data_IF_965337319927
#
_entry.id   IF_965337319927
#
_cell.length_a   1.000
_cell.length_b   1.000
_cell.length_c   1.000
_cell.angle_alpha   90.00
_cell.angle_beta   90.00
_cell.angle_gamma   90.00
#
_symmetry.space_group_name_H-M   'P 1'
#
loop_
_entity.id
_entity.type
_entity.pdbx_description
1 polymer ?
#
# COMPACT_ATOMS: atom_id res chain seq x y z
N UNK A 1 26.40 20.84 -0.82
CA UNK A 1 25.63 19.97 -1.70
C UNK A 1 24.13 19.53 -0.40
N UNK A 2 22.80 19.46 -1.15
CA UNK A 2 21.34 18.85 -0.69
C UNK A 2 21.61 18.22 0.49
N UNK A 3 22.46 16.89 0.00
CA UNK A 3 22.80 15.61 0.97
C UNK A 3 23.69 16.27 2.48
N UNK A 4 24.57 17.24 2.21
CA UNK A 4 25.35 17.83 3.54
C UNK A 4 24.01 18.84 4.21
N UNK A 5 23.10 19.46 3.77
CA UNK A 5 22.18 20.00 4.09
C UNK A 5 20.96 19.27 4.74
N UNK A 6 20.39 17.91 4.30
CA UNK A 6 19.87 17.22 5.55
C UNK A 6 20.47 16.67 6.48
N UNK A 7 21.47 16.47 6.03
CA UNK A 7 22.28 15.86 7.78
C UNK A 7 22.52 16.95 8.87
N UNK A 8 22.70 18.25 8.16
CA UNK A 8 22.59 19.46 8.97
C UNK A 8 21.46 19.44 9.75
N UNK A 9 20.56 19.77 9.15
CA UNK A 9 18.65 19.81 9.48
C UNK A 9 18.84 18.41 10.01
N UNK A 10 19.03 17.42 10.47
CA UNK A 10 18.88 15.78 11.13
C UNK A 10 17.66 15.45 10.35
N UNK A 11 18.05 14.95 8.97
CA UNK A 11 17.53 14.75 7.84
C UNK A 11 18.10 13.23 7.64
N UNK A 12 17.27 12.39 7.65
CA UNK A 12 17.53 10.98 6.44
C UNK A 12 17.56 11.41 4.82
N UNK A 13 18.41 12.13 4.40
CA UNK A 13 18.32 12.43 3.06
C UNK A 13 18.49 11.19 2.06
N UNK A 14 17.44 10.38 1.27
CA UNK A 14 17.51 9.26 0.48
C UNK A 14 17.48 9.97 -0.97
N UNK A 15 18.45 9.91 -2.14
CA UNK A 15 18.26 10.34 -3.63
C UNK A 15 17.69 9.57 -4.36
N UNK A 16 16.63 10.29 -5.49
CA UNK A 16 15.54 9.52 -6.03
C UNK A 16 15.47 9.91 -7.76
N UNK A 17 15.61 9.68 -8.18
CA UNK A 17 15.60 9.77 -9.62
C UNK A 17 13.91 10.63 -9.85
N UNK A 18 14.07 10.85 -11.49
CA UNK A 18 12.54 11.54 -11.66
C UNK A 18 11.55 10.51 -12.32
N UNK A 19 10.64 10.29 -11.26
CA UNK A 19 9.47 9.31 -11.98
C UNK A 19 8.26 10.16 -10.99
N UNK A 20 6.60 9.81 -11.51
CA UNK A 20 5.68 10.00 -10.98
C UNK A 20 5.99 9.55 -9.59
N UNK A 21 5.74 9.94 -8.60
CA UNK A 21 5.29 9.28 -6.81
C UNK A 21 7.32 9.41 -6.23
N UNK A 22 8.06 9.55 -7.15
CA UNK A 22 9.68 8.86 -6.62
C UNK A 22 9.34 7.65 -5.84
N UNK A 23 10.08 7.40 -5.14
CA UNK A 23 10.39 5.88 -4.40
C UNK A 23 9.26 5.81 -3.67
N UNK A 24 8.62 6.70 -2.45
CA UNK A 24 8.15 6.38 -1.59
C UNK A 24 6.42 6.22 -1.93
N UNK A 25 6.09 7.54 -3.02
CA UNK A 25 4.78 7.92 -3.24
C UNK A 25 4.51 6.87 -3.91
N UNK A 26 4.81 6.45 -5.06
CA UNK A 26 4.88 5.10 -6.57
C UNK A 26 4.82 3.66 -5.42
N UNK A 27 5.32 3.90 -4.44
CA UNK A 27 5.61 1.90 -3.84
C UNK A 27 3.78 2.45 -3.10
N UNK A 28 4.08 3.14 -1.86
CA UNK A 28 2.65 3.33 -1.10
C UNK A 28 1.57 3.31 -2.53
N UNK A 29 1.21 4.16 -3.36
CA UNK A 29 0.12 3.53 -4.35
C UNK A 29 -0.58 2.11 -4.29
N UNK A 30 0.68 1.34 -4.70
CA UNK A 30 0.43 -0.08 -5.26
C UNK A 30 0.14 -0.76 -3.32
N UNK A 31 0.38 -0.43 -2.37
CA UNK A 31 -0.41 -0.73 -0.92
C UNK A 31 -1.33 -0.47 -1.14
N UNK A 32 -2.20 1.11 -0.91
CA UNK A 32 -3.14 1.06 -1.03
C UNK A 32 -4.28 0.85 -2.46
N UNK A 33 -3.54 0.23 -3.02
CA UNK A 33 -4.53 -0.18 -4.63
C UNK A 33 -4.75 -1.29 -3.88
N UNK A 34 -4.05 -2.35 -3.14
CA UNK A 34 -4.38 -3.53 -2.51
C UNK A 34 -5.09 -3.77 -1.67
N UNK A 35 -5.00 -2.29 -0.66
CA UNK A 35 -5.89 -2.50 0.77
C UNK A 35 -7.46 -2.14 0.13
N UNK A 36 -7.71 -1.85 -1.30
CA UNK A 36 -8.90 -1.37 -1.66
C UNK A 36 -9.69 -2.65 -2.22
N UNK A 37 -8.29 -3.34 -2.74
CA UNK A 37 -9.34 -4.60 -3.32
C UNK A 37 -9.88 -6.00 -1.96
N UNK A 38 -8.91 -5.42 -0.74
CA UNK A 38 -9.31 -7.07 -0.02
C UNK A 38 -10.77 -6.22 0.85
N UNK A 39 -10.73 -4.94 0.27
CA UNK A 39 -12.02 -4.39 0.95
C UNK A 39 -13.05 -4.97 0.35
N UNK A 40 -12.70 -5.08 -1.70
CA UNK A 40 -13.71 -5.48 -2.32
C UNK A 40 -14.41 -6.76 -2.05
N UNK A 41 -13.51 -7.59 -1.46
CA UNK A 41 -13.56 -8.72 -1.87
C UNK A 41 -14.00 -9.42 -0.37
N UNK A 42 -13.81 -8.53 0.75
CA UNK A 42 -14.60 -9.67 2.09
C UNK A 42 -13.96 -8.73 3.43
N UNK A 43 -12.80 -8.03 3.03
CA UNK A 43 -12.16 -7.64 4.52
C UNK A 43 -12.55 -6.18 5.23
N UNK A 44 -12.65 -5.53 6.51
CA UNK A 44 -12.83 -4.23 6.36
C UNK A 44 -12.28 -3.87 6.90
N UNK A 45 -11.92 -2.48 6.64
CA UNK A 45 -10.93 -1.64 7.05
C UNK A 45 -10.62 -1.82 7.90
N UNK A 46 -10.87 -2.30 9.77
CA UNK A 46 -10.23 -1.97 10.48
C UNK A 46 -9.26 -3.81 10.69
N UNK A 47 -10.05 -4.20 9.77
CA UNK A 47 -9.45 -5.99 9.61
C UNK A 47 -7.93 -5.67 9.12
N UNK A 48 -7.80 -4.72 7.87
CA UNK A 48 -6.61 -4.62 7.23
C UNK A 48 -6.04 -4.14 8.01
N UNK A 49 -6.18 -2.53 8.79
CA UNK A 49 -5.16 -1.71 9.39
C UNK A 49 -5.08 -2.57 10.81
N UNK A 50 -5.71 -3.35 11.06
CA UNK A 50 -5.36 -4.32 12.50
C UNK A 50 -4.04 -5.12 11.97
N UNK A 51 -4.00 -6.18 10.94
CA UNK A 51 -3.65 -6.99 10.56
C UNK A 51 -1.88 -6.49 10.17
N UNK A 52 -1.63 -5.35 9.66
CA UNK A 52 -0.79 -4.83 9.10
C UNK A 52 0.27 -4.21 10.42
N UNK A 53 -0.59 -3.36 11.30
CA UNK A 53 -0.20 -2.78 12.34
C UNK A 53 0.15 -4.04 13.45
N UNK A 54 0.18 -4.83 13.46
CA UNK A 54 0.31 -6.42 14.33
C UNK A 54 1.56 -7.23 13.64
N UNK A 55 1.88 -6.46 12.54
CA UNK A 55 2.92 -7.01 11.26
C UNK A 55 4.10 -6.21 11.76
N UNK A 56 3.62 -5.04 12.10
CA UNK A 56 4.10 -3.91 13.02
C UNK A 56 4.65 -2.48 12.09
N UNK A 57 3.66 -2.24 11.15
CA UNK A 57 3.57 -0.65 10.53
C UNK A 57 3.14 0.36 12.04
N UNK A 58 3.35 1.21 11.95
CA UNK A 58 2.97 2.17 12.93
C UNK A 58 1.29 2.99 12.77
N UNK A 59 1.03 2.55 11.08
CA UNK A 59 -0.46 3.00 10.90
C UNK A 59 -0.51 1.77 9.80
N UNK A 60 -1.85 1.73 9.68
CA UNK A 60 -2.52 0.76 8.78
C UNK A 60 -2.82 1.54 7.41
N UNK A 61 -3.04 1.13 6.65
CA UNK A 61 -3.75 2.29 4.72
C UNK A 61 -4.52 3.01 5.48
N UNK A 62 -5.92 2.43 5.71
CA UNK A 62 -7.15 3.62 5.83
C UNK A 62 -7.31 4.55 7.12
N UNK A 63 -5.94 4.52 8.57
CA UNK A 63 -6.16 4.88 9.13
C UNK A 63 -4.94 6.23 8.64
N UNK A 64 -4.17 5.86 7.87
CA UNK A 64 -3.30 6.55 7.33
C UNK A 64 -4.01 7.03 5.81
N UNK A 65 -4.63 6.87 4.96
CA UNK A 65 -5.49 8.21 4.55
C UNK A 65 -6.60 8.73 5.00
N UNK A 66 -7.11 8.48 6.15
CA UNK A 66 -7.80 9.39 7.15
C UNK A 66 -6.89 10.76 7.46
N UNK A 67 -5.66 9.98 7.90
CA UNK A 67 -5.05 11.26 8.22
C UNK A 67 -4.47 12.28 7.47
N UNK A 68 -4.26 11.55 6.28
CA UNK A 68 -3.47 12.87 4.95
C UNK A 68 -4.63 13.39 4.19
N UNK A 69 -5.56 12.75 4.15
CA UNK A 69 -6.90 13.32 3.75
C UNK A 69 -7.20 12.25 2.25
N UNK A 70 -8.37 11.70 2.39
CA UNK A 70 -8.76 10.96 1.48
C UNK A 70 -8.88 12.20 -0.07
N UNK A 71 -9.53 12.82 0.70
CA UNK A 71 -9.62 13.49 -1.09
C UNK A 71 -8.37 13.62 -2.08
N UNK A 72 -7.10 13.56 -1.37
CA UNK A 72 -5.75 13.57 -2.01
C UNK A 72 -5.86 12.78 -2.93
N UNK A 73 -6.38 11.54 -2.39
CA UNK A 73 -5.86 10.19 -2.88
C UNK A 73 -6.98 10.32 -4.51
N UNK A 74 -8.21 10.60 -4.02
CA UNK A 74 -9.35 10.88 -4.91
C UNK A 74 -9.30 11.71 -6.13
N UNK A 75 -8.57 13.25 -5.58
CA UNK A 75 -8.09 14.11 -7.03
C UNK A 75 -7.35 12.76 -7.81
N UNK A 76 -6.16 12.41 -7.52
CA UNK A 76 -5.39 11.49 -8.26
C UNK A 76 -5.58 10.81 -8.85
N UNK A 77 -6.85 9.72 -8.43
CA UNK A 77 -7.68 8.43 -8.71
C UNK A 77 -8.40 8.45 -10.15
N UNK A 78 -9.38 9.89 -9.76
CA UNK A 78 -9.70 11.12 -10.94
C UNK A 78 -8.77 10.95 -12.29
N UNK A 79 -7.74 11.88 -12.21
CA UNK A 79 -6.33 12.26 -13.27
C UNK A 79 -5.85 10.64 -13.56
N UNK A 80 -5.46 9.86 -12.59
CA UNK A 80 -5.36 8.94 -13.54
C UNK A 80 -6.45 7.62 -14.68
N UNK A 81 -7.78 7.99 -14.03
CA UNK A 81 -8.68 7.29 -14.54
C UNK A 81 -8.72 7.93 -16.51
N UNK A 82 -8.15 8.81 -16.55
CA UNK A 82 -7.74 9.64 -17.79
C UNK A 82 -6.39 9.44 -18.49
N UNK A 83 -5.16 9.60 -17.59
CA UNK A 83 -3.72 9.44 -18.14
C UNK A 83 -3.83 7.90 -18.21
N UNK A 84 -4.66 7.18 -17.55
CA UNK A 84 -3.86 5.34 -17.27
C UNK A 84 -5.19 4.55 -17.31
N UNK A 85 -6.37 4.82 -18.45
CA UNK A 85 -7.20 3.76 -18.19
C UNK A 85 -6.91 2.40 -17.75
N UNK A 86 -5.77 2.09 -18.10
CA UNK A 86 -5.66 0.46 -17.82
C UNK A 86 -5.10 -0.04 -16.01
N UNK A 87 -5.25 1.20 -15.48
CA UNK A 87 -5.05 0.80 -13.95
C UNK A 87 -6.52 1.19 -12.91
N UNK A 88 -6.63 0.07 -12.74
CA UNK A 88 -7.74 -0.23 -12.10
C UNK A 88 -7.47 -0.08 -10.05
N UNK A 89 -8.47 0.65 -9.54
CA UNK A 89 -8.60 0.89 -8.36
C UNK A 89 -10.14 0.35 -7.35
N UNK A 90 -9.94 -0.05 -6.76
CA UNK A 90 -11.25 -0.16 -5.89
C UNK A 90 -12.00 0.92 -5.77
N UNK A 91 -13.35 0.87 -6.22
CA UNK A 91 -14.34 2.05 -5.84
C UNK A 91 -14.30 2.41 -4.81
N UNK A 92 -14.14 2.00 -4.18
CA UNK A 92 -14.97 1.99 -2.27
C UNK A 92 -14.19 3.08 -1.70
N UNK A 93 -12.82 3.57 -2.27
CA UNK A 93 -12.28 4.94 -1.83
C UNK A 93 -13.32 6.20 -2.58
N UNK A 94 -13.53 6.09 -3.49
CA UNK A 94 -14.41 7.02 -4.20
C UNK A 94 -15.63 7.21 -3.83
N UNK A 95 -16.65 6.07 -3.15
CA UNK A 95 -17.76 6.40 -2.99
C UNK A 95 -17.28 7.04 -1.48
N UNK A 96 -16.38 6.64 -0.68
CA UNK A 96 -16.17 7.43 0.53
C UNK A 96 -15.97 8.91 0.63
N UNK A 97 -15.26 8.84 -0.59
CA UNK A 97 -15.21 10.40 -0.74
C UNK A 97 -16.18 11.36 -1.16
N UNK A 98 -17.43 10.67 -2.32
CA UNK A 98 -18.20 11.37 -2.65
C UNK A 98 -19.30 11.67 -1.53
N UNK A 99 -19.56 10.61 -0.42
CA UNK A 99 -20.03 11.43 1.00
C UNK A 99 -19.18 12.12 1.60
N UNK A 100 -18.80 12.78 1.21
CA UNK A 100 -17.55 13.65 1.98
C UNK A 100 -16.96 13.39 3.00
N UNK A 101 -16.46 11.86 2.75
CA UNK A 101 -15.66 11.84 4.03
C UNK A 101 -14.40 11.72 3.55
N UNK A 102 -13.40 12.74 4.46
CA UNK A 102 -12.25 13.11 3.49
C UNK A 102 -11.33 12.72 4.91
N UNK A 103 -11.63 12.62 5.70
CA UNK A 103 -10.53 11.81 6.74
C UNK A 103 -10.68 12.88 8.60
N UNK A 104 -9.74 12.81 9.17
CA UNK A 104 -9.55 13.57 10.36
C UNK A 104 -10.21 15.17 10.55
N UNK A 105 -9.39 15.88 9.14
CA UNK A 105 -10.13 17.21 9.02
C UNK A 105 -11.51 17.50 9.22
N UNK A 106 -12.30 16.26 8.46
CA UNK A 106 -13.58 16.06 8.48
C UNK A 106 -14.79 15.66 9.50
N UNK A 107 -13.46 15.31 10.63
CA UNK A 107 -14.65 14.06 11.67
C UNK A 107 -14.62 12.82 10.84
N UNK A 108 -14.75 12.63 9.66
CA UNK A 108 -15.15 11.56 9.26
C UNK A 108 -14.46 11.01 8.12
N UNK A 109 -13.92 9.99 7.72
CA UNK A 109 -13.12 9.23 6.75
C UNK A 109 -13.71 7.86 6.65
N UNK A 110 -12.63 6.25 6.57
CA UNK A 110 -13.11 5.19 6.81
C UNK A 110 -13.25 4.90 8.37
N UNK A 111 -13.04 6.26 9.11
CA UNK A 111 -12.98 5.88 10.46
C UNK A 111 -14.00 7.32 10.78
N UNK A 112 -14.85 7.07 12.10
CA UNK A 112 -15.60 7.99 12.58
C UNK A 112 -14.57 8.64 13.94
N UNK A 113 -14.05 10.19 13.77
CA UNK A 113 -13.42 11.01 14.77
C UNK A 113 -14.06 11.72 15.55
N UNK A 114 -14.06 11.62 17.00
CA UNK A 114 -14.44 12.57 17.56
C UNK A 114 -13.80 13.78 18.22
N UNK A 115 -13.81 14.86 18.24
CA UNK A 115 -13.11 16.15 18.54
C UNK A 115 -12.57 15.79 19.98
N UNK A 116 -10.99 16.07 19.92
CA UNK A 116 -10.19 16.05 21.17
C UNK A 116 -10.13 14.47 21.36
N UNK A 117 -10.04 13.19 20.50
CA UNK A 117 -9.76 12.17 20.77
C UNK A 117 -9.21 11.68 19.39
N UNK A 118 -8.32 10.59 19.81
CA UNK A 118 -7.19 10.13 18.79
C UNK A 118 -7.88 8.88 18.20
N UNK A 119 -8.98 8.57 18.73
CA UNK A 119 -9.24 7.17 18.48
C UNK A 119 -10.32 6.58 17.08
N UNK A 120 -9.96 5.64 16.22
CA UNK A 120 -9.98 5.53 15.11
C UNK A 120 -11.63 4.90 14.94
N UNK A 121 -12.72 5.69 15.06
CA UNK A 121 -13.87 4.45 15.84
C UNK A 121 -14.29 3.87 14.18
N UNK A 122 -14.75 2.93 14.43
CA UNK A 122 -15.38 2.01 13.22
C UNK A 122 -16.81 2.96 12.91
N UNK A 123 -17.46 3.00 11.50
CA UNK A 123 -18.13 3.28 11.17
C UNK A 123 -19.31 2.47 10.44
N UNK A 124 -20.32 2.54 11.39
CA UNK A 124 -21.13 1.77 10.69
C UNK A 124 -22.10 2.08 9.03
N UNK A 125 -21.60 3.44 9.04
CA UNK A 125 -22.16 3.88 7.45
C UNK A 125 -21.18 3.21 6.57
N UNK A 126 -19.94 3.37 6.77
CA UNK A 126 -18.76 2.98 5.90
C UNK A 126 -18.95 1.46 5.84
N UNK A 127 -19.37 0.71 6.88
CA UNK A 127 -19.70 -1.03 6.31
C UNK A 127 -21.08 -1.01 5.74
N UNK A 128 -21.91 -0.04 5.94
CA UNK A 128 -23.28 -0.12 5.14
C UNK A 128 -22.67 -0.38 3.40
N UNK A 129 -22.02 1.10 3.11
CA UNK A 129 -21.56 1.29 1.89
C UNK A 129 -20.94 0.32 1.26
N UNK A 130 -19.90 -0.42 1.77
CA UNK A 130 -18.73 -1.25 1.75
C UNK A 130 -20.08 -2.49 0.99
N UNK A 131 -20.47 -2.85 1.95
CA UNK A 131 -21.53 -3.88 1.82
C UNK A 131 -22.74 -3.91 0.76
N UNK A 132 -23.50 -2.30 0.55
CA UNK A 132 -23.78 -2.68 -0.92
C UNK A 132 -23.16 -2.33 -2.09
N UNK A 133 -21.94 -1.77 -1.89
CA UNK A 133 -21.25 -2.14 -3.29
C UNK A 133 -20.71 -3.18 -3.47
N UNK A 134 -20.72 -4.30 -2.75
CA UNK A 134 -20.21 -5.54 -2.92
C UNK A 134 -21.44 -6.26 -3.22
N UNK A 135 -22.80 -5.74 -3.07
CA UNK A 135 -23.90 -6.46 -3.44
C UNK A 135 -24.32 -6.15 -5.04
N UNK A 136 -24.08 -4.72 -5.37
CA UNK A 136 -24.05 -4.33 -6.80
C UNK A 136 -23.33 -5.02 -7.55
N UNK A 137 -21.83 -4.96 -7.36
CA UNK A 137 -20.93 -5.69 -8.22
C UNK A 137 -20.98 -7.35 -8.21
N UNK A 138 -22.27 -7.78 -7.58
CA UNK A 138 -21.99 -9.22 -7.18
C UNK A 138 -20.84 -10.01 -6.74
N UNK A 139 -20.42 -9.44 -5.41
CA UNK A 139 -19.44 -9.74 -4.90
C UNK A 139 -19.72 -10.59 -3.71
N UNK A 140 -19.55 -11.88 -3.50
CA UNK A 140 -20.11 -12.65 -2.48
C UNK A 140 -18.38 -12.47 -1.44
N UNK A 141 -18.62 -11.73 -0.31
CA UNK A 141 -17.44 -11.79 0.64
C UNK A 141 -16.87 -12.61 1.07
N UNK A 142 -15.03 -13.48 0.89
CA UNK A 142 -14.84 -14.32 1.65
C UNK A 142 -13.67 -13.75 2.81
N UNK A 143 -13.53 -15.07 3.38
CA UNK A 143 -12.84 -14.43 4.59
C UNK A 143 -11.47 -14.47 4.06
N UNK A 144 -10.63 -13.23 4.51
CA UNK A 144 -9.21 -12.55 3.76
C UNK A 144 -8.32 -12.76 5.43
N UNK A 145 -7.33 -13.93 5.29
CA UNK A 145 -6.63 -13.94 6.62
C UNK A 145 -5.34 -13.14 7.06
N UNK A 146 -5.09 -12.84 8.14
CA UNK A 146 -4.20 -11.72 8.65
C UNK A 146 -2.79 -11.60 7.39
N UNK A 147 -2.19 -12.91 7.85
CA UNK A 147 -1.18 -13.53 6.78
C UNK A 147 -1.54 -13.18 5.09
N UNK A 148 -2.73 -13.17 4.46
CA UNK A 148 -2.95 -12.80 3.33
C UNK A 148 -2.99 -11.66 2.80
N UNK A 149 -3.34 -10.39 4.46
CA UNK A 149 -3.08 -9.02 4.26
C UNK A 149 -2.17 -8.59 4.06
N UNK A 150 -1.16 -9.01 5.11
CA UNK A 150 -0.28 -8.70 5.17
C UNK A 150 0.96 -8.68 3.57
N UNK A 151 0.81 -10.24 3.25
CA UNK A 151 1.43 -10.47 1.96
C UNK A 151 1.15 -9.78 0.96
N UNK A 152 -0.30 -8.96 0.72
CA UNK A 152 -0.63 -8.20 0.02
C UNK A 152 0.19 -6.92 0.14
N UNK A 153 -0.26 -6.61 1.06
CA UNK A 153 0.15 -4.97 1.38
C UNK A 153 1.72 -4.79 1.35
N UNK A 154 2.53 -5.94 1.86
CA UNK A 154 4.14 -5.74 2.15
C UNK A 154 4.37 -6.25 0.61
N UNK A 155 4.04 -7.31 -0.36
CA UNK A 155 4.78 -7.94 -1.50
C UNK A 155 4.12 -6.89 -2.47
N UNK A 156 3.31 -6.14 -2.62
CA UNK A 156 3.02 -4.99 -3.39
C UNK A 156 3.99 -3.63 -3.54
N UNK A 157 4.57 -3.71 -2.40
CA UNK A 157 5.61 -2.51 -1.93
C UNK A 157 7.09 -3.16 -2.55
N UNK A 158 7.15 -4.47 -2.10
CA UNK A 158 8.31 -5.20 -2.87
C UNK A 158 7.87 -5.00 -4.17
N UNK A 159 7.09 -5.57 -4.68
CA UNK A 159 7.09 -5.64 -6.35
C UNK A 159 7.40 -4.24 -7.05
N UNK A 160 6.74 -3.31 -7.06
CA UNK A 160 6.93 -2.00 -7.24
C UNK A 160 8.25 -1.74 -6.75
N UNK A 161 9.71 -1.83 -5.82
CA UNK A 161 10.40 -1.36 -5.39
C UNK A 161 11.53 -2.05 -6.09
N UNK A 162 11.44 -3.25 -6.84
CA UNK A 162 11.78 -4.36 -7.66
C UNK A 162 12.06 -3.26 -8.72
N UNK A 163 10.84 -2.73 -9.65
CA UNK A 163 11.18 -2.13 -10.76
C UNK A 163 11.64 -0.67 -10.46
N UNK A 164 11.41 0.32 -9.41
CA UNK A 164 12.28 1.46 -8.91
C UNK A 164 14.13 0.89 -9.12
N UNK A 165 14.48 -0.09 -8.63
CA UNK A 165 15.79 -0.45 -8.64
C UNK A 165 16.19 -0.93 -9.97
N UNK A 166 15.37 -1.80 -11.06
CA UNK A 166 15.70 -2.13 -12.08
C UNK A 166 15.67 -0.94 -12.82
N UNK A 167 14.55 0.09 -12.78
CA UNK A 167 14.82 1.25 -13.57
C UNK A 167 15.61 2.44 -13.17
N UNK A 168 16.54 2.14 -12.05
CA UNK A 168 17.45 3.00 -11.77
C UNK A 168 17.30 4.49 -10.93
N UNK A 169 15.88 4.86 -10.47
CA UNK A 169 15.37 5.16 -9.90
C UNK A 169 15.78 5.51 -8.07
N UNK A 170 16.24 4.27 -7.74
CA UNK A 170 16.63 4.40 -6.43
C UNK A 170 18.41 3.19 -6.63
N UNK A 171 19.43 3.65 -6.11
CA UNK A 171 20.43 3.53 -6.36
C UNK A 171 20.95 2.35 -5.96
N UNK A 172 20.08 1.53 -4.76
CA UNK A 172 20.41 0.26 -3.96
C UNK A 172 19.11 0.44 -3.11
N UNK A 173 19.05 -1.29 -3.07
CA UNK A 173 17.83 -1.79 -1.95
C UNK A 173 17.54 -1.08 -0.77
N UNK A 174 19.04 -0.85 -0.13
CA UNK A 174 18.77 -0.49 1.31
C UNK A 174 18.88 1.54 1.54
N UNK A 175 18.56 2.19 0.41
CA UNK A 175 17.92 3.40 0.17
C UNK A 175 16.42 3.09 0.17
N UNK A 176 15.51 2.18 -0.73
CA UNK A 176 14.44 2.20 -0.18
C UNK A 176 13.95 1.52 1.25
N UNK A 177 14.89 0.81 1.69
CA UNK A 177 14.23 0.14 2.95
C UNK A 177 14.48 1.52 3.95
N UNK A 178 15.24 2.53 4.19
CA UNK A 178 15.30 3.85 4.63
C UNK A 178 14.00 4.91 4.30
N UNK A 179 13.82 4.65 2.66
CA UNK A 179 12.56 5.76 2.70
C UNK A 179 11.30 5.23 3.77
N UNK A 180 11.21 3.71 3.53
CA UNK A 180 10.02 2.97 4.34
C UNK A 180 10.42 2.90 5.78
N UNK A 181 11.25 3.13 6.63
CA UNK A 181 12.00 3.05 7.55
C UNK A 181 11.55 4.44 8.16
N UNK A 182 11.86 5.38 7.30
CA UNK A 182 11.41 6.78 8.01
C UNK A 182 10.84 7.58 7.24
N UNK A 183 10.11 7.17 6.49
CA UNK A 183 8.87 8.25 6.29
C UNK A 183 7.32 7.16 5.83
N UNK A 184 7.68 5.64 6.29
CA UNK A 184 6.45 4.97 5.86
C UNK A 184 5.92 4.75 7.11
N UNK A 185 7.12 4.49 8.18
CA UNK A 185 6.25 3.64 9.31
C UNK A 185 6.61 2.07 9.54
N UNK A 186 7.49 1.68 8.64
CA UNK A 186 7.65 0.02 8.48
C UNK A 186 8.59 -0.60 9.62
N UNK A 187 8.08 -1.62 10.17
CA UNK A 187 8.62 -1.72 11.39
C UNK A 187 10.38 -2.11 11.00
N UNK A 188 10.95 -0.90 12.42
CA UNK A 188 12.26 -1.21 12.40
C UNK A 188 12.80 -3.04 12.73
N UNK A 189 12.45 -3.77 13.36
CA UNK A 189 12.87 -4.81 13.54
C UNK A 189 12.52 -5.84 12.14
N UNK A 190 12.10 -5.44 10.85
CA UNK A 190 12.11 -6.29 9.75
C UNK A 190 13.14 -4.88 9.07
N UNK A 191 13.78 -4.48 9.14
CA UNK A 191 14.77 -3.52 8.44
C UNK A 191 14.28 -2.58 7.28
N UNK A 192 12.89 -3.30 6.40
CA UNK A 192 12.73 -2.89 5.60
C UNK A 192 11.94 -3.77 4.22
N UNK A 193 11.27 -3.07 3.24
CA UNK A 193 10.20 -3.83 2.60
C UNK A 193 10.86 -5.20 2.29
N UNK A 194 12.46 -4.14 1.37
CA UNK A 194 13.27 -5.16 0.56
C UNK A 194 14.38 -6.31 1.43
N UNK A 195 15.02 -5.71 2.79
CA UNK A 195 15.59 -7.00 3.39
C UNK A 195 14.31 -8.06 4.11
N UNK A 196 13.17 -7.53 4.35
CA UNK A 196 12.33 -8.37 4.44
C UNK A 196 12.02 -9.60 3.22
N UNK A 197 11.61 -8.90 2.54
CA UNK A 197 11.55 -9.79 1.00
C UNK A 197 12.65 -10.83 1.14
N UNK A 198 13.83 -10.17 1.16
CA UNK A 198 15.43 -11.14 1.15
C UNK A 198 14.89 -12.15 2.66
N UNK A 199 14.86 -11.39 3.64
CA UNK A 199 14.62 -12.85 4.83
C UNK A 199 13.60 -13.72 4.67
N UNK A 200 11.91 -13.49 3.66
CA UNK A 200 10.86 -14.03 3.63
C UNK A 200 11.09 -15.49 2.77
N UNK A 201 12.37 -15.02 1.92
CA UNK A 201 12.96 -15.92 0.50
C UNK A 201 12.40 -15.14 -0.55
N UNK A 202 12.90 -14.42 -1.57
CA UNK A 202 12.39 -14.03 -3.10
C UNK A 202 11.54 -15.19 -3.67
N UNK A 203 11.66 -16.64 -3.84
CA UNK A 203 11.32 -17.11 -4.30
C UNK A 203 9.62 -17.92 -3.97
N UNK A 204 9.16 -17.34 -2.18
CA UNK A 204 8.70 -17.47 -1.75
C UNK A 204 7.57 -16.28 -2.03
N UNK A 205 8.34 -15.03 -2.31
CA UNK A 205 7.13 -13.75 -2.42
C UNK A 205 7.21 -13.98 -3.79
N UNK A 206 7.36 -14.60 -5.11
CA UNK A 206 6.73 -14.90 -6.03
C UNK A 206 5.93 -15.99 -6.41
N UNK A 207 6.21 -17.57 -5.27
CA UNK A 207 4.93 -18.06 -5.57
C UNK A 207 4.01 -17.38 -4.83
N UNK A 208 3.80 -16.24 -4.07
CA UNK A 208 2.20 -15.88 -3.15
C UNK A 208 1.93 -14.83 -4.55
N UNK A 209 2.79 -14.08 -5.16
CA UNK A 209 2.60 -13.46 -6.18
C UNK A 209 1.21 -13.99 -7.38
N UNK A 210 2.27 -15.14 -7.27
CA UNK A 210 1.95 -16.05 -8.65
C UNK A 210 0.47 -17.06 -8.20
N UNK A 211 0.21 -17.39 -6.71
CA UNK A 211 -1.10 -17.00 -6.29
C UNK A 211 -1.74 -15.95 -6.07
N UNK A 212 -1.78 -15.30 -6.04
CA UNK A 212 -2.34 -13.81 -6.01
C UNK A 212 -3.02 -13.56 -7.21
N UNK A 213 -2.25 -13.52 -8.36
CA UNK A 213 -2.20 -13.38 -9.51
C UNK A 213 -3.25 -14.29 -10.12
N UNK A 214 -3.95 -15.65 -9.93
CA UNK A 214 -4.93 -16.30 -10.20
C UNK A 214 -6.58 -16.03 -9.33
N UNK A 215 -6.24 -14.80 -8.58
CA UNK A 215 -7.60 -14.43 -7.71
C UNK A 215 -8.42 -13.58 -9.05
N UNK A 216 -9.47 -13.86 -9.30
CA UNK A 216 -10.57 -13.28 -10.01
C UNK A 216 -10.98 -12.28 -9.93
N UNK A 217 -10.64 -11.66 -8.43
CA UNK A 217 -11.49 -10.49 -8.32
C UNK A 217 -10.20 -9.58 -7.93
N UNK A 218 -9.08 -10.28 -7.93
CA UNK A 218 -7.95 -8.84 -8.26
C UNK A 218 -7.35 -8.34 -9.92
N UNK A 219 -6.24 -7.94 -9.97
CA UNK A 219 -5.51 -7.23 -10.98
C UNK A 219 -4.68 -8.58 -11.13
N UNK A 220 -4.73 -9.52 -11.86
CA UNK A 220 -3.46 -10.73 -12.16
C UNK A 220 -2.24 -10.01 -13.08
N UNK A 221 -2.51 -8.54 -13.66
CA UNK A 221 -1.43 -7.97 -14.11
C UNK A 221 -0.36 -7.31 -13.19
N UNK A 222 -1.31 -6.65 -12.46
CA UNK A 222 -0.19 -6.05 -11.43
C UNK A 222 0.74 -7.21 -10.29
N UNK A 223 0.43 -8.80 -10.38
CA UNK A 223 0.74 -9.37 -9.58
C UNK A 223 1.99 -9.73 -10.50
N UNK A 224 2.25 -9.56 -11.94
CA UNK A 224 3.44 -10.21 -12.37
C UNK A 224 4.58 -9.59 -11.34
N UNK A 225 5.35 -10.51 -10.95
CA UNK A 225 6.81 -10.37 -11.13
C UNK A 225 7.70 -9.22 -11.66
N UNK A 226 8.25 -8.09 -10.97
CA UNK A 226 9.48 -7.44 -11.55
C UNK A 226 10.36 -7.93 -12.36
N UNK A 227 10.87 -7.95 -13.29
CA UNK A 227 11.31 -8.13 -14.11
C UNK A 227 13.22 -8.93 -13.02
N UNK A 228 13.41 -8.00 -12.24
CA UNK A 228 14.53 -7.98 -11.81
C UNK A 228 14.13 -8.88 -10.70
N UNK A 229 13.16 -8.94 -9.89
CA UNK A 229 12.56 -9.61 -8.89
C UNK A 229 12.31 -11.15 -9.24
N UNK A 230 11.81 -11.32 -10.31
CA UNK A 230 12.43 -12.77 -11.14
C UNK A 230 13.18 -13.57 -11.62
N UNK A 231 13.76 -12.79 -11.68
CA UNK A 231 15.88 -12.89 -12.57
C UNK A 231 16.24 -13.54 -10.80
N UNK A 232 16.25 -12.71 -9.73
CA UNK A 232 17.33 -12.80 -8.39
C UNK A 232 16.29 -13.76 -7.92
N UNK A 233 15.02 -14.50 -7.82
CA UNK A 233 14.36 -15.36 -7.11
C UNK A 233 15.25 -16.57 -7.92
N UNK A 234 14.86 -16.78 -9.52
CA UNK A 234 15.84 -17.57 -9.94
C UNK A 234 16.96 -18.20 -9.84
N UNK A 235 17.63 -17.02 -10.20
CA UNK A 235 19.16 -17.15 -9.22
C UNK A 235 19.58 -17.71 -7.93
N UNK A 236 18.49 -17.94 -6.95
CA UNK A 236 18.38 -17.70 -5.55
C UNK A 236 19.33 -16.64 -4.94
N UNK A 237 19.20 -15.50 -5.27
CA UNK A 237 19.59 -14.10 -5.16
C UNK A 237 18.94 -13.41 -4.07
N UNK A 238 19.64 -12.53 -3.57
CA UNK A 238 18.74 -11.43 -2.55
C UNK A 238 19.10 -10.29 -3.47
N UNK A 239 18.15 -8.89 -2.85
CA UNK A 239 18.43 -7.56 -3.48
C UNK A 239 19.65 -7.33 -2.80
N UNK A 240 19.46 -7.66 -1.25
CA UNK A 240 20.73 -7.04 -0.79
C UNK A 240 21.98 -7.75 -0.80
#
# INVERSE_FOLDING_TARGET
TVMALGKKIKKTAVVSGVCDGFIGNRMIEQYSRQAGFMVDEGATPQQVDKAIEKFGFAMGPFRMGDLAGNDIGWAIRKRRATERPDMVYSRTADLLCEMGRFGQKTGAGWYDYKPGKRDAIPSALVVEMIEKYRKDQGITPRKISDEEIVQRLVFALVNEAARILEEGIAARASDIDMVYLTGYGFPLFRGGPMFYADEFGLFNVVQAMQRFAQNPRDDGKFWQPAPLLARLAAEGKTFN
#
